data_IF_153773257940
#
_entry.id   IF_153773257940
#
_cell.length_a   1.000
_cell.length_b   1.000
_cell.length_c   1.000
_cell.angle_alpha   90.00
_cell.angle_beta   90.00
_cell.angle_gamma   90.00
#
_symmetry.space_group_name_H-M   'P 1'
#
loop_
_entity.id
_entity.type
_entity.pdbx_description
1 polymer ?
#
# COMPACT_ATOMS: atom_id res chain seq x y z
N UNK A 1 -2.96 18.44 24.53
CA UNK A 1 -1.80 18.03 25.00
C UNK A 1 -2.20 16.69 25.28
N UNK A 2 -2.87 16.36 26.95
CA UNK A 2 -2.40 15.45 27.48
C UNK A 2 -4.16 14.29 26.89
N UNK A 3 -4.90 14.75 26.45
CA UNK A 3 -6.36 14.33 25.82
C UNK A 3 -6.19 13.58 24.75
N UNK A 4 -5.17 14.53 23.69
CA UNK A 4 -4.78 13.81 22.36
C UNK A 4 -3.39 12.96 22.18
N UNK A 5 -3.11 13.12 23.53
CA UNK A 5 -2.00 11.95 23.06
C UNK A 5 -2.67 10.15 23.65
N UNK A 6 -3.72 10.59 24.32
CA UNK A 6 -5.05 9.37 24.92
C UNK A 6 -5.45 8.96 23.72
N UNK A 7 -6.33 9.89 22.97
CA UNK A 7 -6.57 9.22 21.87
C UNK A 7 -6.14 8.68 20.52
N UNK A 8 -4.65 8.99 20.28
CA UNK A 8 -3.54 8.75 19.44
C UNK A 8 -3.04 7.22 19.82
N UNK A 9 -3.21 6.98 21.25
CA UNK A 9 -2.92 5.39 21.78
C UNK A 9 -3.85 4.32 21.90
N UNK A 10 -5.50 4.74 21.66
CA UNK A 10 -6.46 4.39 21.58
C UNK A 10 -6.78 3.77 20.40
N UNK A 11 -6.10 4.86 19.13
CA UNK A 11 -6.50 4.74 18.01
C UNK A 11 -5.68 3.51 17.51
N UNK A 12 -4.26 3.86 18.03
CA UNK A 12 -2.99 2.69 17.44
C UNK A 12 -3.26 1.17 18.33
N UNK A 13 -3.87 1.23 19.03
CA UNK A 13 -4.59 -0.26 20.12
C UNK A 13 -5.71 -0.51 19.06
N UNK A 14 -6.74 -0.27 18.85
CA UNK A 14 -7.45 -0.05 17.54
C UNK A 14 -7.03 -0.89 16.74
N UNK A 15 -6.15 -0.25 16.12
CA UNK A 15 -5.63 -0.87 14.82
C UNK A 15 -5.08 -1.90 14.85
N UNK A 16 -4.07 -2.29 15.64
CA UNK A 16 -3.67 -3.79 15.91
C UNK A 16 -4.25 -4.51 17.16
N UNK A 17 -5.57 -4.30 17.27
CA UNK A 17 -6.88 -5.22 17.68
C UNK A 17 -7.23 -5.99 16.03
N UNK A 18 -7.48 -4.67 14.89
CA UNK A 18 -8.04 -5.12 13.94
C UNK A 18 -7.08 -5.83 12.67
N UNK A 19 -5.93 -5.56 12.58
CA UNK A 19 -4.24 -5.88 11.82
C UNK A 19 -3.98 -6.18 12.20
N UNK A 20 -3.40 -6.31 13.39
CA UNK A 20 -2.05 -6.36 14.14
C UNK A 20 -2.07 -8.34 13.36
N UNK A 21 -2.29 -8.75 13.15
CA UNK A 21 -1.97 -9.78 13.05
C UNK A 21 -1.24 -10.07 11.24
N UNK A 22 -1.26 -9.44 10.78
CA UNK A 22 -0.86 -8.70 8.90
C UNK A 22 0.41 -8.73 9.01
N UNK A 23 1.10 -8.68 10.43
CA UNK A 23 2.86 -8.40 10.44
C UNK A 23 3.27 -9.55 10.25
N UNK A 24 2.03 -10.82 10.45
CA UNK A 24 2.48 -11.70 10.34
C UNK A 24 3.07 -12.62 8.67
N UNK A 25 2.25 -11.76 7.45
CA UNK A 25 2.42 -11.52 6.26
C UNK A 25 4.06 -11.34 5.34
N UNK A 26 4.85 -10.69 6.16
CA UNK A 26 6.06 -10.10 6.01
C UNK A 26 7.04 -10.92 7.23
N UNK A 27 6.32 -11.68 7.89
CA UNK A 27 7.67 -12.47 8.80
C UNK A 27 8.34 -13.52 8.25
N UNK A 28 9.34 -13.63 8.32
CA UNK A 28 10.67 -14.67 7.32
C UNK A 28 10.50 -16.08 7.65
N UNK A 29 9.27 -16.58 9.13
CA UNK A 29 9.25 -17.56 9.53
C UNK A 29 7.54 -17.81 8.46
N UNK A 30 8.29 -19.44 7.86
CA UNK A 30 6.80 -19.68 7.20
C UNK A 30 6.01 -20.03 8.44
N UNK A 31 5.92 -20.61 9.07
CA UNK A 31 4.88 -20.78 9.94
C UNK A 31 4.02 -19.33 10.38
N UNK A 32 4.73 -18.68 11.03
CA UNK A 32 4.02 -17.30 11.34
C UNK A 32 3.17 -16.41 9.73
N UNK A 33 4.16 -16.63 8.49
CA UNK A 33 3.44 -16.14 7.71
C UNK A 33 2.10 -17.14 7.27
N UNK A 34 2.01 -18.59 6.84
CA UNK A 34 1.35 -19.29 7.01
C UNK A 34 -0.33 -19.04 7.70
N UNK A 35 -0.08 -18.93 9.30
CA UNK A 35 -1.27 -18.11 10.35
C UNK A 35 -1.38 -17.08 9.73
N UNK A 36 -1.13 -15.85 9.16
CA UNK A 36 -1.39 -14.97 8.87
C UNK A 36 -2.20 -14.84 7.68
N UNK A 37 -1.64 -15.89 6.53
CA UNK A 37 -2.35 -16.15 5.42
C UNK A 37 -4.07 -16.59 5.74
N UNK A 38 -3.83 -17.73 6.47
CA UNK A 38 -5.24 -17.55 7.11
C UNK A 38 -5.97 -17.28 7.31
N UNK A 39 -5.53 -16.05 8.60
CA UNK A 39 -5.93 -15.56 9.31
C UNK A 39 -6.81 -13.99 7.81
N UNK A 40 -6.20 -13.96 6.88
CA UNK A 40 -6.75 -13.01 5.68
C UNK A 40 -7.96 -13.35 4.78
N UNK A 41 -8.02 -14.94 4.92
CA UNK A 41 -8.74 -15.44 3.74
C UNK A 41 -10.00 -15.69 4.98
N UNK A 42 -9.99 -16.15 5.89
CA UNK A 42 -11.38 -15.53 7.01
C UNK A 42 -11.92 -14.52 6.82
N UNK A 43 -10.68 -13.28 6.61
CA UNK A 43 -11.07 -12.12 6.60
C UNK A 43 -11.84 -11.70 5.62
N UNK A 44 -11.16 -11.93 4.52
CA UNK A 44 -12.20 -12.08 3.54
C UNK A 44 -13.35 -12.58 3.08
N UNK A 45 -13.68 -13.57 3.99
CA UNK A 45 -14.78 -14.17 3.47
C UNK A 45 -15.52 -13.47 4.47
N UNK A 46 -15.27 -13.04 5.76
CA UNK A 46 -16.33 -12.17 6.72
C UNK A 46 -16.74 -11.25 5.80
N UNK A 47 -15.87 -10.08 4.94
CA UNK A 47 -16.44 -9.21 3.90
C UNK A 47 -17.03 -9.09 3.30
N UNK A 48 -16.24 -10.22 2.14
CA UNK A 48 -17.84 -10.85 1.10
C UNK A 48 -19.06 -11.08 1.57
N UNK A 49 -19.13 -12.17 2.53
CA UNK A 49 -20.77 -12.30 3.23
C UNK A 49 -21.21 -11.18 3.84
N UNK A 50 -20.39 -9.84 4.53
CA UNK A 50 -21.25 -8.52 5.10
C UNK A 50 -21.23 -8.10 3.79
N UNK A 51 -20.77 -7.95 2.76
CA UNK A 51 -21.03 -7.55 1.20
C UNK A 51 -22.56 -7.68 0.74
N UNK A 52 -21.97 -8.98 0.74
CA UNK A 52 -23.78 -10.24 0.02
C UNK A 52 -24.82 -9.35 0.85
N UNK A 53 -24.82 -9.52 2.01
CA UNK A 53 -25.61 -8.78 3.16
C UNK A 53 -25.95 -7.46 2.74
N UNK A 54 -25.46 -6.39 2.99
CA UNK A 54 -24.92 -5.36 2.41
C UNK A 54 -25.71 -4.81 1.01
N UNK A 55 -25.54 -5.52 -0.35
CA UNK A 55 -26.17 -5.25 -1.56
C UNK A 55 -27.48 -5.70 -1.40
N UNK A 56 -27.47 -6.63 -0.72
CA UNK A 56 -29.06 -7.41 -0.76
C UNK A 56 -29.83 -6.42 0.05
N UNK A 57 -29.60 -6.20 1.28
CA UNK A 57 -30.54 -4.88 1.48
C UNK A 57 -30.50 -3.39 1.31
N UNK A 58 -29.61 -3.16 0.16
CA UNK A 58 -29.44 -1.84 -0.68
C UNK A 58 -30.74 -2.22 -2.01
N UNK A 59 -30.80 -3.59 -2.16
CA UNK A 59 -31.53 -3.87 -3.09
C UNK A 59 -33.40 -3.36 -2.56
N UNK A 60 -33.68 -4.67 -1.59
CA UNK A 60 -34.66 -4.39 -0.97
C UNK A 60 -35.04 -3.07 -0.85
N UNK A 61 -34.24 -2.68 -0.01
CA UNK A 61 -35.31 -1.00 0.38
C UNK A 61 -34.79 0.05 -0.87
N UNK A 62 -34.32 -0.29 -1.92
CA UNK A 62 -33.83 0.69 -2.93
C UNK A 62 -35.85 0.54 -3.93
N UNK A 63 -36.34 -0.32 -3.80
CA UNK A 63 -37.54 -0.96 -4.29
C UNK A 63 -38.50 -0.48 -3.04
N UNK A 64 -38.38 -0.51 -1.90
CA UNK A 64 -39.94 -0.21 -0.99
C UNK A 64 -39.48 1.18 -0.57
N UNK A 65 -38.60 2.29 -0.34
CA UNK A 65 -38.47 3.37 0.39
C UNK A 65 -37.59 4.33 -0.38
N UNK A 66 -37.93 5.66 -0.45
CA UNK A 66 -38.30 6.58 -1.47
C UNK A 66 -36.28 7.00 -0.75
N UNK A 67 -36.17 6.88 0.51
CA UNK A 67 -34.46 7.72 1.25
C UNK A 67 -34.17 6.13 1.69
N UNK A 68 -33.24 5.65 1.03
CA UNK A 68 -32.86 4.42 1.30
C UNK A 68 -31.42 4.89 2.61
N UNK A 69 -30.88 5.63 2.56
CA UNK A 69 -30.14 6.08 3.66
C UNK A 69 -30.53 6.54 4.65
N UNK A 70 -31.81 6.43 5.23
CA UNK A 70 -32.29 6.88 6.65
C UNK A 70 -32.83 5.09 7.05
N UNK A 71 -32.67 3.81 6.37
CA UNK A 71 -33.29 2.73 7.41
C UNK A 71 -32.83 2.44 7.97
N UNK A 72 -33.07 2.17 8.72
CA UNK A 72 -32.29 1.25 9.99
C UNK A 72 -31.05 -0.09 9.51
N UNK A 73 -32.26 -1.06 8.92
CA UNK A 73 -31.41 -2.09 8.47
C UNK A 73 -30.51 -1.63 7.75
N UNK A 74 -31.00 -0.73 6.43
CA UNK A 74 -29.66 -0.68 5.34
C UNK A 74 -28.72 0.04 5.95
N UNK A 75 -28.40 0.88 7.01
CA UNK A 75 -27.44 1.53 7.99
C UNK A 75 -26.45 0.74 8.80
N UNK A 76 -27.65 -0.48 9.55
CA UNK A 76 -27.04 -1.76 10.45
C UNK A 76 -26.00 -2.61 9.33
N UNK A 77 -26.43 -3.00 7.98
CA UNK A 77 -25.35 -3.87 7.14
C UNK A 77 -24.47 -2.89 6.67
N UNK A 78 -24.47 -1.50 5.98
CA UNK A 78 -23.49 -0.86 5.46
C UNK A 78 -22.05 -0.92 6.98
N UNK A 79 -22.68 -0.63 8.12
CA UNK A 79 -21.55 -0.64 9.52
C UNK A 79 -21.47 -2.00 10.09
N UNK A 80 -21.50 -2.82 9.27
CA UNK A 80 -21.29 -4.38 9.55
C UNK A 80 -20.37 -4.79 8.42
N UNK A 81 -20.64 -4.12 7.32
CA UNK A 81 -19.91 -4.26 6.06
C UNK A 81 -18.40 -3.62 6.25
N UNK A 82 -18.54 -2.45 6.96
CA UNK A 82 -17.42 -1.27 7.21
C UNK A 82 -16.00 -1.51 8.30
N UNK A 83 -16.93 -2.53 8.89
CA UNK A 83 -16.48 -3.13 10.29
C UNK A 83 -15.55 -4.21 9.71
N UNK A 84 -15.84 -5.19 9.10
CA UNK A 84 -15.54 -6.33 7.95
C UNK A 84 -13.97 -5.59 7.27
N UNK A 85 -14.64 -4.62 6.48
CA UNK A 85 -13.35 -4.09 5.40
C UNK A 85 -12.09 -3.40 6.72
N UNK A 86 -12.33 -2.64 7.69
CA UNK A 86 -11.38 -2.57 8.53
C UNK A 86 -10.42 -3.92 9.29
N UNK A 87 -11.01 -5.06 9.18
CA UNK A 87 -10.25 -6.05 9.59
C UNK A 87 -9.80 -7.14 8.42
N UNK A 88 -9.54 -6.73 7.23
CA UNK A 88 -9.13 -7.31 5.98
C UNK A 88 -8.09 -6.16 5.50
N UNK A 89 -7.34 -7.04 4.96
CA UNK A 89 -6.28 -6.35 3.44
C UNK A 89 -6.75 -7.09 2.01
N UNK A 90 -6.81 -5.75 1.22
CA UNK A 90 -6.43 -4.56 1.70
C UNK A 90 -7.19 -3.78 1.97
N UNK A 91 -8.68 -4.18 2.22
CA UNK A 91 -9.92 -3.40 2.23
C UNK A 91 -9.66 -2.36 3.56
N UNK A 92 -9.21 -2.70 4.53
CA UNK A 92 -8.90 -1.82 5.67
C UNK A 92 -7.98 -0.36 6.10
N UNK A 93 -7.13 -0.76 4.65
CA UNK A 93 -5.73 0.47 5.29
C UNK A 93 -6.70 1.42 3.68
N UNK A 94 -7.61 1.18 3.46
CA UNK A 94 -8.67 2.19 2.49
C UNK A 94 -8.85 3.47 3.34
N UNK A 95 -9.06 3.89 4.87
CA UNK A 95 -9.51 4.32 5.59
C UNK A 95 -8.70 5.76 5.66
N UNK A 96 -7.80 6.41 4.94
CA UNK A 96 -7.66 7.53 5.57
C UNK A 96 -7.82 8.81 6.07
N UNK A 97 -7.37 9.70 7.06
CA UNK A 97 -8.04 10.90 7.05
C UNK A 97 -7.61 11.82 5.94
N UNK A 98 -8.99 12.29 5.72
CA UNK A 98 -8.98 13.65 5.22
C UNK A 98 -7.91 14.68 4.78
N UNK A 99 -7.81 15.12 6.30
CA UNK A 99 -6.78 15.88 6.19
C UNK A 99 -5.51 16.09 7.91
N UNK A 100 -5.86 15.00 7.92
CA UNK A 100 -4.69 14.59 8.73
C UNK A 100 -3.47 14.10 7.87
N UNK A 101 -1.87 14.83 9.05
CA UNK A 101 -0.49 13.73 8.71
C UNK A 101 -0.70 12.42 8.65
N UNK A 102 -0.08 12.08 7.43
CA UNK A 102 0.09 10.50 7.43
C UNK A 102 1.09 10.19 8.26
N UNK A 103 2.30 10.51 8.90
CA UNK A 103 2.86 10.22 9.67
C UNK A 103 2.16 10.31 10.77
N UNK A 104 1.54 10.90 11.73
CA UNK A 104 0.59 10.68 12.47
C UNK A 104 -0.32 9.70 12.71
N UNK A 105 -0.78 9.07 11.22
CA UNK A 105 -1.55 8.51 11.11
C UNK A 105 -1.17 6.62 11.42
N UNK A 106 -2.14 6.08 12.61
CA UNK A 106 -2.16 5.02 13.27
C UNK A 106 -2.10 3.81 12.50
N UNK A 107 -3.07 3.61 11.09
CA UNK A 107 -2.88 2.98 10.40
C UNK A 107 -2.12 2.72 9.21
N UNK A 108 -0.87 4.25 9.14
CA UNK A 108 0.51 3.77 7.85
C UNK A 108 1.36 2.65 8.07
N UNK A 109 1.26 2.20 9.67
CA UNK A 109 2.36 0.82 9.22
C UNK A 109 1.64 -0.58 8.49
N UNK A 110 0.17 -0.28 8.74
CA UNK A 110 -0.14 -1.31 7.51
C UNK A 110 -0.46 -1.30 6.25
N UNK A 111 -0.30 0.21 5.90
CA UNK A 111 0.04 0.67 4.08
C UNK A 111 1.38 -0.13 3.97
N UNK A 112 2.29 0.55 5.08
CA UNK A 112 4.21 0.10 4.34
C UNK A 112 4.02 -1.73 4.65
N UNK A 113 3.27 -2.13 5.32
CA UNK A 113 3.25 -3.23 5.34
C UNK A 113 2.75 -4.29 3.98
N UNK A 114 1.54 -3.72 3.74
CA UNK A 114 0.80 -4.39 2.53
C UNK A 114 1.87 -4.09 0.93
N UNK A 115 2.21 -2.74 1.18
CA UNK A 115 3.23 -2.77 -0.06
C UNK A 115 4.74 -3.83 0.35
N UNK A 116 5.13 -3.99 1.33
CA UNK A 116 6.54 -4.49 1.81
C UNK A 116 6.01 -6.09 1.30
N UNK A 117 4.93 -6.48 2.08
CA UNK A 117 4.56 -7.56 1.56
C UNK A 117 4.28 -8.10 -0.12
N UNK A 118 4.15 -7.14 -1.00
CA UNK A 118 4.17 -7.37 -2.06
C UNK A 118 5.16 -6.88 -2.84
N UNK A 119 6.38 -6.86 -2.50
CA UNK A 119 7.95 -6.49 -2.93
C UNK A 119 8.21 -7.84 -2.36
N UNK A 120 8.21 -8.70 -1.01
CA UNK A 120 9.07 -9.42 -0.84
C UNK A 120 8.29 -10.65 -1.25
N UNK A 121 7.08 -10.84 -1.08
CA UNK A 121 6.18 -12.45 -1.49
C UNK A 121 5.20 -12.23 -2.52
N UNK A 122 5.75 -11.69 -3.83
CA UNK A 122 4.85 -11.21 -4.89
C UNK A 122 3.82 -12.16 -5.18
N UNK A 123 4.43 -13.94 -5.11
CA UNK A 123 3.60 -14.15 -5.70
C UNK A 123 2.23 -14.88 -4.51
N UNK A 124 2.27 -14.99 -3.45
CA UNK A 124 1.68 -15.06 -2.16
C UNK A 124 0.76 -13.73 -2.39
N UNK A 125 0.85 -12.40 -2.65
CA UNK A 125 0.00 -11.63 -2.69
C UNK A 125 -0.78 -11.34 -3.91
N UNK A 126 -0.12 -11.83 -4.46
CA UNK A 126 -1.31 -11.86 -6.32
C UNK A 126 -2.37 -13.08 -5.90
N UNK A 127 -2.07 -14.39 -4.99
CA UNK A 127 -3.15 -15.28 -4.88
C UNK A 127 -3.85 -14.60 -3.66
N UNK A 128 -3.85 -14.21 -3.32
CA UNK A 128 -4.34 -13.27 -2.04
C UNK A 128 -4.95 -12.36 -1.63
N UNK A 129 -4.17 -11.02 -2.53
CA UNK A 129 -4.67 -9.76 -1.79
C UNK A 129 -4.33 -8.80 -3.32
N UNK A 130 -4.57 -9.51 -4.42
CA UNK A 130 -3.86 -8.86 -5.73
C UNK A 130 -5.14 -7.59 -5.81
N UNK A 131 -4.43 -6.37 -5.69
CA UNK A 131 -5.09 -5.23 -5.81
C UNK A 131 -4.24 -4.08 -6.04
N UNK A 132 -3.77 -3.87 -7.79
CA UNK A 132 -3.32 -3.13 -8.34
C UNK A 132 -3.35 -1.42 -8.44
N UNK A 133 -4.69 -1.31 -8.21
CA UNK A 133 -5.04 0.44 -7.62
C UNK A 133 -5.02 0.63 -6.20
N UNK A 134 -5.16 -0.33 -5.31
CA UNK A 134 -4.70 -0.13 -4.25
C UNK A 134 -3.52 0.09 -4.25
N UNK A 135 -2.49 -0.51 -4.55
CA UNK A 135 -1.20 -0.36 -4.32
C UNK A 135 -0.74 0.55 -5.32
N UNK A 136 -1.04 0.95 -5.97
CA UNK A 136 -0.67 2.58 -7.03
C UNK A 136 -1.41 3.68 -6.04
N UNK A 137 -2.52 3.75 -5.30
CA UNK A 137 -3.33 4.91 -4.73
C UNK A 137 -2.45 5.12 -3.11
N UNK A 138 -1.98 3.70 -2.57
CA UNK A 138 -1.02 3.78 -1.42
C UNK A 138 0.36 4.25 -1.49
N UNK A 139 1.03 3.94 -2.26
CA UNK A 139 2.23 4.68 -2.98
C UNK A 139 2.47 6.15 -3.33
N UNK A 140 1.41 6.86 -4.12
CA UNK A 140 0.92 7.99 -4.28
C UNK A 140 0.63 8.10 -2.92
N UNK A 141 0.07 7.90 -2.08
CA UNK A 141 -0.41 8.77 -0.71
C UNK A 141 0.77 8.70 -0.04
N UNK A 142 1.59 7.68 0.24
CA UNK A 142 2.91 7.35 0.98
C UNK A 142 4.00 8.50 0.55
N UNK A 143 4.08 8.25 -0.87
CA UNK A 143 4.97 9.53 -1.27
C UNK A 143 4.65 11.69 -1.12
N UNK A 144 3.34 11.47 -0.82
CA UNK A 144 2.98 12.73 -0.56
C UNK A 144 2.89 13.18 0.78
N UNK A 145 3.39 12.05 1.99
CA UNK A 145 3.04 12.57 3.17
C UNK A 145 4.39 13.32 3.60
N UNK A 146 4.68 14.12 4.77
CA UNK A 146 5.18 14.64 5.52
C UNK A 146 6.92 13.13 6.06
N UNK A 147 7.90 13.13 5.55
CA UNK A 147 8.17 12.02 5.92
C UNK A 147 9.19 12.53 7.35
N UNK A 148 9.18 11.78 8.24
CA UNK A 148 9.81 11.66 9.56
C UNK A 148 10.67 11.11 9.24
N UNK A 149 11.90 10.78 9.73
CA UNK A 149 13.26 9.79 9.46
C UNK A 149 13.52 8.71 9.24
N UNK A 150 12.40 7.96 10.70
CA UNK A 150 12.21 6.39 10.71
C UNK A 150 11.06 5.85 9.44
N UNK A 151 10.72 7.11 8.87
CA UNK A 151 9.33 6.26 7.89
C UNK A 151 10.34 6.53 6.70
N UNK A 152 11.41 7.62 6.27
CA UNK A 152 12.22 7.72 4.82
C UNK A 152 12.78 6.40 4.84
N UNK A 153 13.72 6.36 6.32
CA UNK A 153 14.37 4.87 6.35
C UNK A 153 13.58 3.40 5.62
N UNK A 154 12.27 3.40 6.33
CA UNK A 154 11.21 2.43 5.89
C UNK A 154 10.97 2.21 4.06
N UNK A 155 10.66 3.34 3.97
CA UNK A 155 10.81 3.85 2.50
C UNK A 155 11.96 3.61 1.58
N UNK A 156 13.22 3.98 2.06
CA UNK A 156 14.62 3.67 1.15
C UNK A 156 14.32 1.99 1.50
N UNK A 157 14.37 1.34 2.10
CA UNK A 157 14.05 -0.06 2.23
C UNK A 157 13.11 -0.82 1.45
N UNK A 158 11.56 -0.44 1.19
CA UNK A 158 10.71 -0.80 0.14
C UNK A 158 11.41 -0.63 -1.15
N UNK A 159 11.59 0.80 -1.50
CA UNK A 159 12.43 1.01 -3.28
C UNK A 159 13.66 0.05 -3.47
N UNK A 160 14.48 -0.22 -2.41
CA UNK A 160 15.61 -1.47 -2.22
C UNK A 160 15.19 -2.90 -3.12
N UNK A 161 14.16 -3.32 -2.03
CA UNK A 161 13.12 -4.30 -2.07
C UNK A 161 12.27 -4.71 -3.64
N UNK A 162 12.02 -3.40 -4.10
CA UNK A 162 11.20 -2.84 -5.00
C UNK A 162 12.39 -3.50 -6.27
N UNK A 163 13.16 -2.63 -6.45
CA UNK A 163 14.44 -2.32 -7.94
C UNK A 163 14.80 -3.84 -8.02
N UNK A 164 15.40 -4.80 -7.01
CA UNK A 164 16.03 -5.76 -6.69
C UNK A 164 15.32 -7.45 -7.36
N UNK A 165 13.76 -6.98 -7.47
CA UNK A 165 13.34 -7.85 -7.48
C UNK A 165 12.77 -7.72 -9.31
N UNK A 166 12.19 -8.91 -9.95
CA UNK A 166 11.58 -8.73 -11.55
C UNK A 166 10.51 -7.60 -11.11
N UNK A 167 10.27 -6.98 -12.33
CA UNK A 167 9.32 -5.50 -12.28
C UNK A 167 8.08 -6.01 -12.50
N UNK A 168 7.61 -5.63 -11.36
CA UNK A 168 5.58 -5.79 -11.47
C UNK A 168 4.93 -4.60 -11.92
N UNK A 169 3.53 -4.71 -12.19
CA UNK A 169 2.76 -3.33 -12.47
C UNK A 169 2.43 -2.65 -11.38
N UNK A 170 2.64 -1.26 -12.09
CA UNK A 170 2.95 -0.22 -11.11
C UNK A 170 3.98 0.02 -10.52
N UNK A 171 5.01 -0.70 -10.19
CA UNK A 171 6.65 -0.57 -10.14
C UNK A 171 7.21 0.95 -10.43
N UNK A 172 6.80 1.16 -11.46
CA UNK A 172 7.50 2.43 -11.80
C UNK A 172 6.88 3.48 -11.09
N UNK A 173 5.19 3.65 -10.48
CA UNK A 173 5.54 4.75 -9.46
C UNK A 173 5.65 4.49 -8.18
N UNK A 174 6.91 3.53 -7.89
CA UNK A 174 7.83 3.95 -6.71
C UNK A 174 9.33 5.13 -7.31
N UNK A 175 9.37 5.73 -8.26
CA UNK A 175 9.81 6.72 -8.38
C UNK A 175 8.90 8.03 -7.33
N UNK A 176 8.21 8.22 -7.18
CA UNK A 176 7.17 8.89 -6.50
C UNK A 176 8.28 8.89 -5.14
N UNK A 177 8.29 7.54 -4.48
CA UNK A 177 8.59 6.99 -3.14
C UNK A 177 10.37 7.81 -2.76
N UNK A 178 10.84 7.27 -4.51
CA UNK A 178 12.53 7.34 -4.28
C UNK A 178 12.61 9.13 -4.49
N UNK A 179 12.05 9.82 -5.05
CA UNK A 179 11.88 11.14 -4.68
C UNK A 179 11.37 11.90 -4.18
N UNK A 180 10.61 11.39 -2.97
CA UNK A 180 10.41 11.44 -1.31
C UNK A 180 10.91 11.01 -0.16
N UNK A 181 11.96 10.02 -0.61
CA UNK A 181 13.08 9.65 0.35
C UNK A 181 14.32 9.98 -0.10
N UNK A 182 14.77 10.71 -1.23
CA UNK A 182 16.13 11.47 -1.44
C UNK A 182 17.05 11.25 -0.72
N UNK A 183 18.12 10.69 -0.98
CA UNK A 183 19.00 10.95 0.60
C UNK A 183 20.39 10.33 -0.24
N UNK A 184 21.51 9.70 0.03
CA UNK A 184 23.01 9.80 -0.03
C UNK A 184 22.61 8.20 -0.39
N UNK A 185 22.42 7.86 0.92
CA UNK A 185 21.57 6.29 1.25
C UNK A 185 21.16 5.67 0.61
N UNK A 186 19.68 6.28 -0.05
CA UNK A 186 18.74 5.67 -0.95
C UNK A 186 19.80 5.80 -2.61
N UNK A 187 20.28 6.80 -2.97
CA UNK A 187 21.62 6.74 -4.18
C UNK A 187 22.57 5.91 -3.92
N UNK A 188 22.86 5.55 -2.74
CA UNK A 188 24.10 4.43 -2.87
C UNK A 188 23.67 3.42 -3.23
N UNK A 189 22.14 3.10 -2.29
CA UNK A 189 21.70 1.34 -2.37
C UNK A 189 21.33 1.24 -4.57
N UNK A 190 20.50 2.52 -4.61
CA UNK A 190 20.50 2.22 -6.19
C UNK A 190 21.62 1.92 -6.98
N UNK A 191 22.58 2.76 -6.84
CA UNK A 191 23.79 2.79 -7.49
C UNK A 191 24.19 1.00 -7.54
N UNK A 192 24.15 0.45 -6.12
CA UNK A 192 24.59 -0.66 -6.47
C UNK A 192 24.14 -1.89 -7.06
N UNK A 193 22.15 -1.07 -6.63
CA UNK A 193 21.28 -2.06 -7.83
C UNK A 193 21.48 -1.93 -9.11
N UNK A 194 22.21 -0.82 -9.75
CA UNK A 194 22.26 -0.19 -10.88
C UNK A 194 23.70 -1.24 -11.70
N UNK A 195 24.49 -1.47 -10.81
CA UNK A 195 25.64 -2.03 -11.03
C UNK A 195 25.64 -3.24 -11.19
N UNK A 196 24.38 -3.94 -10.66
CA UNK A 196 24.18 -5.53 -10.20
C UNK A 196 24.36 -6.60 -11.66
N UNK A 197 24.46 -7.66 -11.54
CA UNK A 197 23.83 -8.38 -12.55
C UNK A 197 22.76 -8.79 -12.54
N UNK A 198 22.45 -8.27 -11.94
CA UNK A 198 20.16 -8.56 -12.60
C UNK A 198 19.80 -7.89 -13.38
N UNK A 199 19.49 -8.17 -14.55
CA UNK A 199 19.03 -7.38 -15.46
C UNK A 199 17.87 -6.62 -15.36
N UNK A 200 16.91 -7.12 -14.02
CA UNK A 200 15.79 -6.08 -13.39
C UNK A 200 16.37 -4.84 -12.61
N UNK A 201 17.21 -5.38 -11.58
CA UNK A 201 17.96 -4.77 -10.37
C UNK A 201 18.47 -3.52 -11.54
N UNK A 202 19.70 -3.48 -12.83
CA UNK A 202 19.45 -2.55 -13.48
C UNK A 202 19.17 -1.55 -14.10
N UNK A 203 18.07 -2.43 -14.74
CA UNK A 203 17.48 -1.68 -15.60
C UNK A 203 16.52 -0.42 -14.53
N UNK A 204 15.73 -0.44 -13.55
CA UNK A 204 15.06 -0.60 -12.60
C UNK A 204 15.66 0.81 -12.05
N UNK A 205 16.74 0.38 -11.39
CA UNK A 205 17.57 1.09 -10.11
C UNK A 205 17.71 2.32 -10.97
N UNK A 206 18.70 1.78 -12.45
CA UNK A 206 18.98 3.39 -13.49
C UNK A 206 17.72 3.71 -13.90
N UNK A 207 16.85 3.57 -13.91
CA UNK A 207 15.69 4.26 -14.31
C UNK A 207 15.14 5.58 -13.36
N UNK A 208 14.91 4.81 -11.86
CA UNK A 208 15.17 5.54 -10.52
C UNK A 208 16.02 6.56 -10.50
N UNK A 209 17.35 6.12 -10.39
CA UNK A 209 18.21 7.39 -10.59
C UNK A 209 18.50 8.18 -11.83
N UNK A 210 18.31 7.62 -12.92
CA UNK A 210 18.05 8.82 -13.89
C UNK A 210 17.03 9.94 -13.97
N UNK A 211 15.83 9.63 -13.07
CA UNK A 211 14.81 10.67 -12.99
C UNK A 211 14.69 11.71 -11.15
N UNK A 212 16.17 10.91 -10.35
CA UNK A 212 16.21 11.18 -9.47
C UNK A 212 17.47 12.57 -9.67
N UNK A 213 18.17 12.26 -10.52
CA UNK A 213 18.97 13.46 -10.92
C UNK A 213 17.88 13.96 -12.30
N UNK A 214 16.72 13.90 -12.47
CA UNK A 214 16.05 15.01 -13.12
C UNK A 214 14.49 15.23 -12.73
N UNK A 215 14.57 16.01 -11.89
CA UNK A 215 13.11 15.85 -11.32
C UNK A 215 12.09 16.19 -11.71
N UNK A 216 12.23 17.45 -12.77
CA UNK A 216 11.41 18.13 -13.62
C UNK A 216 10.62 17.11 -14.76
N UNK A 217 11.37 16.25 -15.03
CA UNK A 217 11.01 14.95 -15.72
C UNK A 217 9.69 14.04 -14.97
N UNK A 218 8.97 13.71 -16.12
CA UNK A 218 7.36 13.18 -15.33
C UNK A 218 7.69 12.04 -15.44
N UNK A 219 7.45 11.01 -14.66
CA UNK A 219 6.81 9.80 -14.30
C UNK A 219 5.47 9.28 -15.27
N UNK A 220 6.15 8.87 -16.62
CA UNK A 220 4.88 8.50 -17.25
C UNK A 220 5.28 7.02 -17.85
N UNK A 221 4.00 6.68 -18.64
CA UNK A 221 4.48 5.15 -18.77
C UNK A 221 5.19 5.57 -20.35
N UNK A 222 4.90 6.33 -21.06
CA UNK A 222 5.91 6.41 -22.06
C UNK A 222 7.60 6.64 -21.86
N UNK A 223 7.73 7.54 -20.76
CA UNK A 223 9.26 7.73 -20.36
C UNK A 223 9.78 6.58 -19.75
N UNK A 224 9.04 5.21 -19.14
CA UNK A 224 9.38 4.53 -18.87
C UNK A 224 9.62 2.96 -19.85
N UNK A 225 8.84 3.49 -20.93
CA UNK A 225 9.27 2.99 -22.54
C UNK A 225 10.25 3.06 -23.42
N UNK A 226 10.16 4.54 -23.30
CA UNK A 226 11.45 5.05 -24.09
C UNK A 226 12.83 4.85 -23.19
N UNK A 227 13.18 4.82 -21.66
CA UNK A 227 13.93 3.94 -21.08
C UNK A 227 14.46 2.56 -21.44
N UNK A 228 13.46 1.84 -20.91
CA UNK A 228 13.30 0.19 -21.52
C UNK A 228 13.94 0.19 -23.11
N UNK A 229 13.63 0.93 -24.07
CA UNK A 229 14.06 0.52 -25.33
C UNK A 229 15.12 1.11 -25.52
N UNK A 230 16.87 1.56 -24.67
CA UNK A 230 17.43 1.74 -24.59
C UNK A 230 17.28 3.66 -25.44
N UNK A 231 16.49 4.31 -25.87
CA UNK A 231 16.10 5.51 -26.13
C UNK A 231 16.12 6.72 -25.35
N UNK A 232 16.39 6.42 -24.23
CA UNK A 232 16.54 7.87 -22.94
C UNK A 232 17.17 9.11 -23.49
N UNK A 233 18.24 8.64 -23.95
CA UNK A 233 18.68 9.55 -24.66
C UNK A 233 18.18 10.74 -25.35
N UNK A 234 17.36 10.05 -26.31
CA UNK A 234 15.95 10.96 -26.99
C UNK A 234 14.87 11.98 -26.17
N UNK A 235 15.19 11.60 -25.28
CA UNK A 235 14.36 11.72 -23.62
C UNK A 235 15.00 13.29 -23.15
N UNK A 236 15.73 13.73 -23.38
CA UNK A 236 17.28 14.97 -22.79
C UNK A 236 15.91 15.96 -24.07
#
# INVERSE_FOLDING_TARGET
MAEEAGTDADEACAWAERLGWAFGLIAEDPAARGAALVHLAEAQKKVTDARARFNEMWRVTRTLVADVYREPAFLQARQRYQQAQGRSLPDGVWGRPVDGDLAAWPGLPYVLLFLEWEARYPLEWTQHAKAWGTKQSLIQEVARARQEEVIKAKLTDLVEIVVHRAYRCKDREYVRVARAADSADLRGRLGRAADSDSPWARCHAGYVLWLLDRPDLPNTRHVWQTWVAGEAAALM
#
